data_IF_451394747261
#
_entry.id   IF_451394747261
#
_cell.length_a   1.000
_cell.length_b   1.000
_cell.length_c   1.000
_cell.angle_alpha   90.00
_cell.angle_beta   90.00
_cell.angle_gamma   90.00
#
_symmetry.space_group_name_H-M   'P 1'
#
loop_
_entity.id
_entity.type
_entity.pdbx_description
1 polymer ?
#
# COMPACT_ATOMS: atom_id res chain seq x y z
N UNK A 1 -14.80 -1.56 -17.87
CA UNK A 1 -14.44 -0.65 -17.27
C UNK A 1 -12.86 -0.91 -17.26
N UNK A 2 -12.08 -0.16 -17.61
CA UNK A 2 -10.66 -0.88 -17.35
C UNK A 2 -9.86 -1.36 -16.09
N UNK A 3 -8.83 -1.83 -16.23
CA UNK A 3 -8.49 -2.14 -14.69
C UNK A 3 -8.30 -1.48 -14.09
N UNK A 4 -7.12 -0.17 -14.70
CA UNK A 4 -7.52 1.06 -14.37
C UNK A 4 -8.03 2.08 -13.56
N UNK A 5 -9.31 1.90 -14.32
CA UNK A 5 -10.63 2.97 -13.31
C UNK A 5 -10.89 1.73 -12.44
N UNK A 6 -11.13 0.50 -12.18
CA UNK A 6 -11.64 0.06 -11.33
C UNK A 6 -10.35 -0.14 -10.03
N UNK A 7 -8.67 0.12 -10.37
CA UNK A 7 -7.87 0.42 -9.30
C UNK A 7 -8.30 1.75 -8.85
N UNK A 8 -8.61 2.75 -9.42
CA UNK A 8 -8.87 4.22 -9.11
C UNK A 8 -9.93 4.41 -8.10
N UNK A 9 -10.79 4.12 -8.54
CA UNK A 9 -12.53 3.53 -7.51
C UNK A 9 -12.37 2.97 -6.12
N UNK A 10 -11.68 1.89 -6.70
CA UNK A 10 -11.36 0.96 -5.18
C UNK A 10 -10.10 1.75 -4.01
N UNK A 11 -9.13 2.80 -4.48
CA UNK A 11 -8.33 3.67 -3.67
C UNK A 11 -9.42 4.35 -3.05
N UNK A 12 -10.38 5.22 -3.97
CA UNK A 12 -11.22 6.40 -3.52
C UNK A 12 -12.29 6.08 -2.48
N UNK A 13 -12.50 4.43 -2.89
CA UNK A 13 -13.65 4.25 -2.01
C UNK A 13 -12.61 3.28 -0.54
N UNK A 14 -12.12 3.18 -1.03
CA UNK A 14 -10.99 2.88 0.75
C UNK A 14 -10.51 4.36 1.40
N UNK A 15 -10.20 5.19 0.88
CA UNK A 15 -9.90 6.96 1.47
C UNK A 15 -11.27 6.92 1.80
N UNK A 16 -12.38 6.70 1.22
CA UNK A 16 -13.88 7.07 1.91
C UNK A 16 -14.32 6.09 2.95
N UNK A 17 -14.12 4.98 3.30
CA UNK A 17 -14.13 4.19 4.27
C UNK A 17 -13.07 4.92 5.27
N UNK A 18 -12.02 4.94 5.31
CA UNK A 18 -11.48 5.71 5.98
C UNK A 18 -11.49 7.00 6.85
N UNK A 19 -11.66 8.32 5.76
CA UNK A 19 -12.77 9.21 6.81
C UNK A 19 -14.17 8.94 7.68
N UNK A 20 -15.19 7.86 6.91
CA UNK A 20 -16.26 7.30 7.78
C UNK A 20 -15.72 6.80 9.11
N UNK A 21 -14.51 5.72 9.18
CA UNK A 21 -14.09 5.42 9.99
C UNK A 21 -13.81 6.73 11.53
N UNK A 22 -12.75 7.62 10.67
CA UNK A 22 -12.98 9.03 11.78
C UNK A 22 -14.19 9.81 12.16
N UNK A 23 -14.71 9.75 11.08
CA UNK A 23 -16.24 10.21 11.67
C UNK A 23 -17.20 9.41 13.07
N UNK A 24 -17.06 8.21 12.49
CA UNK A 24 -17.83 7.12 13.36
C UNK A 24 -17.16 7.27 14.82
N UNK A 25 -15.50 7.21 14.76
CA UNK A 25 -14.96 7.44 16.19
C UNK A 25 -14.92 8.59 16.48
N UNK A 26 -15.29 9.90 16.24
CA UNK A 26 -15.57 11.34 16.60
C UNK A 26 -17.22 11.29 17.25
N UNK A 27 -18.48 10.79 16.89
CA UNK A 27 -19.35 10.46 17.04
C UNK A 27 -20.00 9.35 17.60
N UNK A 28 -19.59 8.74 18.11
CA UNK A 28 -19.27 7.19 19.28
C UNK A 28 -19.56 7.37 20.07
N UNK A 29 -19.36 8.45 21.39
CA UNK A 29 -19.67 9.00 22.37
C UNK A 29 -19.73 10.46 22.76
N UNK A 30 -20.51 10.70 23.72
CA UNK A 30 -20.83 12.61 23.78
C UNK A 30 -20.92 12.17 25.00
N UNK A 31 -20.65 13.79 26.02
CA UNK A 31 -21.05 13.90 27.28
C UNK A 31 -22.62 13.96 27.60
N UNK A 32 -22.56 13.77 28.70
CA UNK A 32 -24.01 13.97 29.56
C UNK A 32 -24.58 15.17 28.78
N UNK A 33 -25.79 15.04 28.09
CA UNK A 33 -26.55 16.43 27.83
C UNK A 33 -26.46 17.25 26.41
N UNK A 34 -25.69 16.41 25.99
CA UNK A 34 -24.81 16.33 24.71
C UNK A 34 -25.03 15.27 23.54
N UNK A 35 -25.52 15.92 21.99
CA UNK A 35 -26.15 15.29 21.08
C UNK A 35 -24.86 14.87 19.97
N UNK A 36 -24.09 14.01 19.49
CA UNK A 36 -23.12 13.89 18.23
C UNK A 36 -23.30 14.59 17.34
N UNK A 37 -23.34 15.06 16.05
CA UNK A 37 -22.86 15.92 15.62
C UNK A 37 -23.46 15.57 14.01
N UNK A 38 -23.72 14.00 13.93
CA UNK A 38 -24.13 12.69 13.16
C UNK A 38 -24.27 11.45 13.98
N UNK A 39 -25.47 11.03 13.51
CA UNK A 39 -26.07 9.64 13.87
C UNK A 39 -24.82 8.49 13.35
N UNK A 40 -23.78 8.07 14.43
CA UNK A 40 -22.58 7.07 14.74
C UNK A 40 -23.66 5.48 13.93
N UNK A 41 -24.93 5.17 14.01
CA UNK A 41 -25.53 4.16 13.21
C UNK A 41 -25.57 4.50 12.07
N UNK A 42 -26.33 5.46 11.03
CA UNK A 42 -26.34 5.69 10.28
C UNK A 42 -24.77 5.74 9.10
N UNK A 43 -23.53 5.99 9.97
CA UNK A 43 -22.61 6.15 9.64
C UNK A 43 -22.06 4.34 8.96
N UNK A 44 -22.14 3.61 10.50
CA UNK A 44 -21.73 2.54 10.41
C UNK A 44 -22.73 1.65 9.48
N UNK A 45 -24.02 1.73 8.97
CA UNK A 45 -24.65 1.26 7.75
C UNK A 45 -24.12 1.65 6.09
N UNK A 46 -23.78 3.19 6.44
CA UNK A 46 -23.12 3.77 5.21
C UNK A 46 -21.72 2.96 5.05
N UNK A 47 -21.26 2.83 5.73
CA UNK A 47 -19.56 2.13 6.31
C UNK A 47 -19.99 1.09 5.02
N UNK A 48 -21.09 0.25 6.30
CA UNK A 48 -20.76 -1.09 5.41
C UNK A 48 -21.03 -1.51 4.46
N UNK A 49 -22.31 -1.07 3.81
CA UNK A 49 -22.56 -0.60 2.23
C UNK A 49 -21.24 -0.25 1.63
N UNK A 50 -20.22 0.38 2.00
CA UNK A 50 -19.32 1.05 0.86
C UNK A 50 -18.18 -0.83 0.92
N UNK A 51 -18.20 -0.81 2.75
CA UNK A 51 -17.33 -2.31 2.36
C UNK A 51 -18.26 -3.31 1.06
N UNK A 52 -19.26 -3.72 1.20
CA UNK A 52 -19.74 -4.66 0.71
C UNK A 52 -19.60 -4.61 -1.21
N UNK A 53 -19.72 -2.89 -1.58
CA UNK A 53 -19.12 -2.97 -2.84
C UNK A 53 -17.98 -2.81 -3.34
N UNK A 54 -17.29 -2.23 -2.43
CA UNK A 54 -15.56 -2.46 -2.54
C UNK A 54 -15.34 -3.79 -2.44
N UNK A 55 -15.64 -4.99 -1.93
CA UNK A 55 -14.93 -6.25 -1.76
C UNK A 55 -15.55 -6.74 -3.13
N UNK A 56 -16.66 -7.03 -3.72
CA UNK A 56 -17.19 -6.80 -4.71
C UNK A 56 -16.20 -6.88 -5.97
N UNK A 57 -16.03 -4.91 -5.73
CA UNK A 57 -14.82 -4.61 -7.19
C UNK A 57 -13.76 -4.72 -6.86
N UNK A 58 -13.05 -5.34 -5.36
CA UNK A 58 -11.65 -6.07 -4.90
C UNK A 58 -11.61 -7.90 -5.82
N UNK A 59 -12.27 -8.26 -5.81
CA UNK A 59 -12.83 -9.74 -5.94
C UNK A 59 -12.71 -9.82 -7.66
N UNK A 60 -13.36 -9.19 -8.43
CA UNK A 60 -13.32 -8.65 -9.95
C UNK A 60 -12.01 -8.39 -10.53
N UNK A 61 -11.21 -7.60 -9.67
CA UNK A 61 -10.00 -6.91 -9.60
C UNK A 61 -9.36 -7.85 -9.37
N UNK A 62 -9.10 -9.39 -8.87
CA UNK A 62 -8.47 -10.37 -8.22
C UNK A 62 -8.31 -11.14 -9.90
N UNK A 63 -9.52 -11.51 -10.01
CA UNK A 63 -9.77 -12.35 -10.95
C UNK A 63 -9.38 -11.95 -12.44
N UNK A 64 -9.70 -10.58 -12.85
CA UNK A 64 -9.07 -10.13 -13.74
C UNK A 64 -7.20 -10.18 -13.66
N UNK A 65 -6.73 -9.58 -12.76
CA UNK A 65 -5.46 -10.26 -12.62
C UNK A 65 -4.94 -11.14 -12.74
N UNK A 66 -5.58 -12.36 -12.38
CA UNK A 66 -5.56 -14.02 -12.53
C UNK A 66 -5.53 -14.53 -13.83
N UNK A 67 -6.00 -13.76 -14.88
CA UNK A 67 -6.25 -14.49 -16.22
C UNK A 67 -5.13 -13.66 -17.24
N UNK A 68 -5.40 -11.95 -16.48
CA UNK A 68 -4.76 -11.05 -17.68
C UNK A 68 -3.07 -11.39 -17.99
N UNK A 69 -3.14 -11.13 -19.27
CA UNK A 69 -1.94 -11.53 -19.70
C UNK A 69 -1.05 -9.50 -20.46
N UNK A 70 -0.14 -9.61 -20.24
CA UNK A 70 0.24 -7.91 -21.08
C UNK A 70 0.72 -8.34 -22.42
N UNK A 71 0.03 -7.22 -22.83
CA UNK A 71 0.80 -6.90 -24.61
C UNK A 71 2.09 -8.00 -25.07
N UNK A 72 2.76 -8.38 -24.30
CA UNK A 72 4.08 -9.12 -24.41
C UNK A 72 3.85 -10.72 -24.33
N UNK A 73 2.34 -10.60 -23.74
CA UNK A 73 2.36 -12.28 -23.62
C UNK A 73 2.35 -12.70 -22.08
N UNK A 74 3.50 -11.85 -21.35
CA UNK A 74 3.59 -12.04 -19.75
C UNK A 74 2.53 -11.93 -19.09
N UNK A 75 2.48 -12.73 -17.91
CA UNK A 75 1.27 -12.82 -16.81
C UNK A 75 1.40 -11.59 -16.17
N UNK A 76 0.07 -11.08 -16.16
CA UNK A 76 0.00 -9.95 -15.07
C UNK A 76 0.19 -10.20 -13.61
N UNK A 77 -0.20 -11.13 -12.95
CA UNK A 77 0.08 -11.95 -11.81
C UNK A 77 1.77 -11.69 -11.46
N UNK A 78 2.13 -12.82 -12.35
CA UNK A 78 3.87 -12.45 -12.42
C UNK A 78 4.44 -11.12 -12.10
N UNK A 79 3.93 -10.18 -12.79
CA UNK A 79 4.50 -9.03 -12.80
C UNK A 79 4.31 -8.09 -11.43
N UNK A 80 3.63 -8.64 -10.77
CA UNK A 80 2.85 -8.84 -9.54
C UNK A 80 3.88 -8.95 -8.35
N UNK A 81 3.70 -9.77 -8.51
CA UNK A 81 4.55 -10.95 -7.72
C UNK A 81 6.05 -10.61 -7.73
N UNK A 82 6.42 -10.31 -9.09
CA UNK A 82 7.85 -9.87 -9.29
C UNK A 82 8.24 -8.45 -8.38
N UNK A 83 7.11 -7.34 -8.79
CA UNK A 83 6.66 -6.13 -7.97
C UNK A 83 7.04 -6.28 -6.44
N UNK A 84 5.93 -6.76 -5.99
CA UNK A 84 6.13 -7.45 -4.50
C UNK A 84 7.17 -7.99 -3.75
N UNK A 85 7.85 -8.54 -4.71
CA UNK A 85 9.56 -9.24 -4.09
C UNK A 85 10.39 -7.95 -4.23
N UNK A 86 10.49 -7.24 -5.17
CA UNK A 86 11.03 -6.10 -5.03
C UNK A 86 11.35 -5.26 -4.49
N UNK A 87 9.81 -5.02 -3.82
CA UNK A 87 9.20 -4.07 -2.72
C UNK A 87 9.79 -4.69 -1.69
N UNK A 88 9.75 -5.73 -1.11
CA UNK A 88 9.98 -6.06 -0.05
C UNK A 88 11.48 -6.25 0.15
N UNK A 89 12.51 -6.47 -1.02
CA UNK A 89 13.38 -6.31 -0.74
C UNK A 89 14.31 -4.95 -0.73
N UNK A 90 13.91 -4.15 -1.42
CA UNK A 90 14.65 -2.89 -1.01
C UNK A 90 13.69 -2.12 0.26
N UNK A 91 12.82 -2.30 0.57
CA UNK A 91 12.30 -2.39 2.13
C UNK A 91 13.39 -2.85 3.09
N UNK A 92 13.82 -4.20 3.12
CA UNK A 92 14.93 -4.84 3.59
C UNK A 92 16.00 -4.34 3.61
N UNK A 93 17.11 -3.29 2.69
CA UNK A 93 17.67 -2.55 2.49
C UNK A 93 17.61 -1.78 3.14
N UNK A 94 16.79 -1.00 3.17
CA UNK A 94 16.41 0.16 3.85
C UNK A 94 16.50 0.28 5.33
N UNK A 95 15.72 -0.99 5.61
CA UNK A 95 15.95 -0.84 7.04
C UNK A 95 16.84 -0.86 7.14
N UNK A 96 17.78 -2.05 6.54
CA UNK A 96 19.32 -2.45 7.36
C UNK A 96 20.32 -0.69 7.37
N UNK A 97 19.88 -0.15 6.47
CA UNK A 97 20.70 1.64 5.69
C UNK A 97 20.07 2.25 7.38
N UNK A 98 19.02 2.25 7.39
CA UNK A 98 18.67 3.61 8.93
C UNK A 98 19.03 2.32 9.94
N UNK A 99 18.88 1.52 10.35
CA UNK A 99 19.21 0.91 11.20
C UNK A 99 21.22 1.08 11.58
N UNK A 100 21.59 0.72 10.44
CA UNK A 100 23.36 1.68 10.78
C UNK A 100 23.61 2.68 10.70
N UNK A 101 22.60 3.51 10.42
CA UNK A 101 22.56 4.97 10.66
C UNK A 101 22.45 5.63 11.58
N UNK A 102 21.32 4.69 12.84
CA UNK A 102 21.07 6.06 13.71
C UNK A 102 21.66 5.58 14.96
N UNK A 103 22.45 6.59 15.55
CA UNK A 103 23.23 6.79 16.68
C UNK A 103 22.27 6.00 17.76
N UNK A 104 22.89 5.58 18.38
CA UNK A 104 21.94 5.50 19.67
C UNK A 104 22.48 6.62 20.54
N UNK A 105 21.59 7.26 21.20
CA UNK A 105 21.31 8.03 22.46
C UNK A 105 22.79 8.28 23.25
N UNK A 106 23.32 9.39 23.55
CA UNK A 106 24.56 9.36 23.80
C UNK A 106 24.93 10.12 25.45
N UNK A 107 24.59 9.62 26.46
CA UNK A 107 24.66 10.42 27.47
C UNK A 107 25.88 10.72 28.35
N UNK A 108 27.08 9.62 27.61
CA UNK A 108 28.46 9.46 28.33
C UNK A 108 29.50 9.71 27.06
N UNK A 109 30.28 10.13 27.38
CA UNK A 109 31.88 9.60 27.11
C UNK A 109 32.59 8.42 27.62
N UNK A 110 32.14 8.34 28.56
CA UNK A 110 32.43 6.91 28.92
C UNK A 110 31.65 5.16 28.10
N UNK A 111 30.91 5.82 27.45
CA UNK A 111 29.86 4.78 26.64
C UNK A 111 30.44 4.04 25.45
N UNK A 112 30.50 2.63 25.69
CA UNK A 112 31.52 2.05 24.34
C UNK A 112 30.78 2.52 23.36
N UNK A 113 31.70 2.51 21.71
CA UNK A 113 30.44 2.82 20.91
C UNK A 113 29.91 1.74 19.98
N UNK A 114 29.13 1.98 19.74
CA UNK A 114 28.72 0.74 18.27
C UNK A 114 29.13 0.83 17.13
N UNK A 115 29.45 -0.31 16.71
CA UNK A 115 30.80 -0.42 15.26
C UNK A 115 29.42 -1.63 14.10
N UNK A 116 29.22 -0.14 13.14
CA UNK A 116 28.20 -0.84 11.92
C UNK A 116 28.47 -2.33 11.49
N UNK A 117 28.69 -3.35 11.32
CA UNK A 117 28.76 -4.60 10.75
C UNK A 117 28.29 -4.76 9.33
N UNK A 118 27.84 -3.44 8.94
CA UNK A 118 27.45 -3.69 7.49
C UNK A 118 27.73 -2.91 6.17
N UNK A 119 27.94 -3.01 5.29
CA UNK A 119 28.63 -2.32 4.17
C UNK A 119 27.51 -1.22 3.55
N UNK A 120 27.02 0.00 4.45
CA UNK A 120 26.24 0.76 3.78
C UNK A 120 25.98 1.42 2.23
N UNK A 121 26.97 1.62 2.22
CA UNK A 121 27.53 1.77 0.05
C UNK A 121 26.85 0.70 -0.46
N UNK A 122 27.28 -0.22 -0.19
CA UNK A 122 27.05 -1.81 -0.87
C UNK A 122 25.54 -1.60 -1.15
N UNK A 123 25.07 -1.60 0.12
CA UNK A 123 23.49 -1.43 1.02
C UNK A 123 23.09 -1.46 -0.52
N UNK A 124 23.51 0.58 -0.18
CA UNK A 124 22.65 1.40 -1.13
C UNK A 124 22.86 1.46 -2.49
N UNK A 125 24.02 0.78 -3.01
CA UNK A 125 23.74 0.67 -4.15
C UNK A 125 22.93 -0.40 -4.91
N UNK A 126 22.46 -1.69 -3.84
CA UNK A 126 21.49 -2.48 -4.81
C UNK A 126 20.16 -2.39 -4.35
N UNK A 127 20.05 -1.11 -3.27
CA UNK A 127 18.77 -0.36 -3.20
C UNK A 127 18.46 0.58 -4.27
N UNK A 128 19.18 1.03 -4.70
CA UNK A 128 19.29 2.25 -5.97
C UNK A 128 19.06 0.97 -7.31
N UNK A 129 19.75 0.33 -7.33
CA UNK A 129 19.41 -0.81 -8.45
C UNK A 129 17.84 -1.25 -8.66
N UNK A 130 17.74 -1.78 -7.18
CA UNK A 130 16.10 -2.57 -7.15
C UNK A 130 15.44 -1.29 -7.33
N UNK A 131 15.27 -0.24 -7.28
CA UNK A 131 14.81 1.10 -7.09
C UNK A 131 14.68 1.50 -8.66
N UNK A 132 15.49 1.06 -9.31
CA UNK A 132 15.49 1.45 -10.66
C UNK A 132 14.40 0.28 -11.50
N UNK A 133 14.60 -1.26 -11.32
CA UNK A 133 13.85 -2.17 -11.43
C UNK A 133 12.53 -1.74 -11.31
N UNK A 134 12.34 -1.51 -9.72
CA UNK A 134 10.57 -1.42 -9.45
C UNK A 134 9.77 -0.12 -10.28
N UNK A 135 11.01 1.31 -10.91
CA UNK A 135 9.81 1.91 -12.05
C UNK A 135 10.01 1.18 -13.40
N UNK A 136 10.48 0.52 -13.70
CA UNK A 136 10.33 -0.38 -15.03
C UNK A 136 9.39 -1.13 -14.97
N UNK A 137 9.13 -1.87 -14.04
CA UNK A 137 7.78 -2.92 -13.85
C UNK A 137 6.55 -2.37 -13.60
N UNK A 138 6.47 -0.92 -12.95
CA UNK A 138 5.60 -0.31 -12.40
C UNK A 138 5.09 0.38 -13.62
N UNK A 139 5.95 0.97 -14.52
CA UNK A 139 6.06 1.55 -15.63
C UNK A 139 5.05 0.32 -16.77
N UNK A 140 5.13 -0.84 -16.75
CA UNK A 140 4.97 -1.54 -17.86
C UNK A 140 3.31 -1.98 -16.94
N UNK A 141 2.91 -2.66 -15.64
CA UNK A 141 2.01 -2.53 -14.72
C UNK A 141 0.98 -1.53 -15.21
N UNK A 142 1.76 -0.38 -15.09
CA UNK A 142 0.21 0.86 -15.35
C UNK A 142 -0.04 0.97 -16.77
N UNK A 143 0.58 0.81 -17.72
CA UNK A 143 1.00 1.08 -19.39
C UNK A 143 -0.73 -0.58 -19.12
N UNK A 144 -0.09 -1.16 -18.72
CA UNK A 144 -1.12 -2.83 -18.91
C UNK A 144 -2.30 -2.69 -18.66
N UNK A 145 -2.68 -1.76 -17.30
CA UNK A 145 -3.72 -1.80 -16.64
C UNK A 145 -4.73 -0.92 -17.34
N UNK A 146 -4.11 -0.22 -17.98
CA UNK A 146 -5.35 1.24 -19.16
C UNK A 146 -6.00 0.04 -20.36
N UNK A 147 -5.26 -1.40 -20.71
CA UNK A 147 -5.48 -1.74 -21.91
C UNK A 147 -6.33 -2.71 -21.73
N UNK A 148 -6.37 -3.93 -20.41
CA UNK A 148 -7.12 -4.41 -19.76
C UNK A 148 -8.56 -4.12 -19.11
N UNK A 149 -9.53 -4.90 -19.83
CA UNK A 149 -10.73 -5.05 -19.46
C UNK A 149 -10.91 -5.71 -18.17
N UNK A 150 -11.74 -4.91 -16.79
CA UNK A 150 -12.18 -5.62 -15.84
C UNK A 150 -12.98 -6.57 -16.07
N UNK A 151 -13.15 -8.50 -15.47
CA UNK A 151 -14.01 -9.27 -16.08
C UNK A 151 -15.21 -8.86 -14.85
N UNK A 152 -16.50 -9.10 -15.73
CA UNK A 152 -17.54 -8.84 -14.51
C UNK A 152 -17.92 -9.93 -13.27
#
# INVERSE_FOLDING_TARGET
>A
MKLAEALLIRSDMQKKLAQLKGRIRNNAKVQEGDTPSEDPNELIITASQIITELTALIERIHRTNAIANTDKGQSMLTLLVERDTLEMRHKLLIDAIEAANSEADRYSQREIKWHVMLSVASLQKQADDIAMKLRQINIIIQSNNWQIELIE
#
